data_IF_596988418600
#
_entry.id   IF_596988418600
#
_cell.length_a   1.000
_cell.length_b   1.000
_cell.length_c   1.000
_cell.angle_alpha   90.00
_cell.angle_beta   90.00
_cell.angle_gamma   90.00
#
_symmetry.space_group_name_H-M   'P 1'
#
loop_
_entity.id
_entity.type
_entity.pdbx_description
1 polymer ?
#
# COMPACT_ATOMS: atom_id res chain seq x y z
N UNK A 1 17.27 18.93 -14.95
CA UNK A 1 16.62 18.14 -13.98
C UNK A 1 14.90 17.61 -14.59
N UNK A 2 15.00 16.85 -14.49
CA UNK A 2 13.68 16.19 -15.26
C UNK A 2 12.49 16.53 -13.70
N UNK A 3 11.53 17.44 -13.80
CA UNK A 3 10.54 17.78 -12.67
C UNK A 3 9.66 16.64 -12.76
N UNK A 4 9.70 15.76 -12.10
CA UNK A 4 8.62 14.68 -12.43
C UNK A 4 7.43 14.94 -11.44
N UNK A 5 6.62 15.48 -11.55
CA UNK A 5 5.42 16.03 -10.75
C UNK A 5 4.74 14.67 -10.72
N UNK A 6 4.57 14.07 -9.88
CA UNK A 6 3.35 12.56 -10.04
C UNK A 6 2.02 13.22 -9.77
N UNK A 7 1.32 13.01 -10.54
CA UNK A 7 0.01 13.47 -10.80
C UNK A 7 -1.20 11.91 -10.36
N UNK A 8 -1.55 11.81 -9.94
CA UNK A 8 -2.64 10.97 -9.20
C UNK A 8 -3.43 10.96 -9.85
N UNK A 9 -4.30 10.14 -10.91
CA UNK A 9 -5.51 10.51 -11.88
C UNK A 9 -6.54 9.47 -11.04
N UNK A 10 -7.78 9.46 -10.37
CA UNK A 10 -9.06 8.52 -10.37
C UNK A 10 -9.45 8.34 -11.02
N UNK A 11 -9.88 6.99 -11.21
CA UNK A 11 -10.41 6.38 -11.55
C UNK A 11 -11.55 5.47 -10.92
N UNK A 12 -12.92 5.82 -10.74
CA UNK A 12 -13.72 4.68 -10.55
C UNK A 12 -14.28 3.48 -11.01
N UNK A 13 -14.88 2.78 -9.65
CA UNK A 13 -14.93 0.80 -10.45
C UNK A 13 -14.01 0.09 -10.95
N UNK A 14 -12.69 0.20 -10.69
CA UNK A 14 -12.43 -0.81 -10.92
C UNK A 14 -12.06 -1.67 -9.64
N UNK A 15 -12.17 -3.18 -10.43
CA UNK A 15 -11.98 -4.30 -9.18
C UNK A 15 -10.66 -4.58 -9.55
N UNK A 16 -10.51 -4.92 -8.14
CA UNK A 16 -9.06 -5.82 -7.55
C UNK A 16 -9.24 -7.24 -8.96
N UNK A 17 -7.64 -7.08 -9.28
CA UNK A 17 -7.32 -7.96 -10.06
C UNK A 17 -7.55 -9.58 -9.08
N UNK A 18 -7.66 -9.72 -8.09
CA UNK A 18 -7.63 -10.74 -7.30
C UNK A 18 -6.99 -12.00 -7.43
N UNK A 19 -5.87 -12.15 -6.27
CA UNK A 19 -5.05 -13.19 -6.31
C UNK A 19 -5.33 -14.57 -6.31
N UNK A 20 -5.89 -14.47 -4.93
CA UNK A 20 -6.29 -15.70 -4.55
C UNK A 20 -6.68 -17.01 -4.80
N UNK A 21 -7.48 -16.34 -6.07
CA UNK A 21 -7.93 -17.70 -6.85
C UNK A 21 -7.12 -17.49 -8.40
N UNK A 22 -6.05 -17.72 -8.32
CA UNK A 22 -5.20 -17.64 -9.39
C UNK A 22 -3.72 -18.42 -9.33
N UNK A 23 -3.47 -19.53 -10.31
CA UNK A 23 -2.53 -20.18 -10.29
C UNK A 23 -0.98 -19.08 -10.02
N UNK A 24 0.09 -19.64 -10.05
CA UNK A 24 1.55 -19.44 -10.38
C UNK A 24 1.84 -18.27 -9.22
N UNK A 25 0.76 -17.64 -8.36
CA UNK A 25 0.48 -16.82 -7.00
C UNK A 25 1.96 -17.29 -6.25
N UNK A 26 2.82 -16.40 -5.36
CA UNK A 26 3.81 -16.70 -4.00
C UNK A 26 2.76 -16.19 -3.14
N UNK A 27 3.15 -16.91 -1.70
CA UNK A 27 2.62 -16.16 -0.94
C UNK A 27 3.92 -15.64 -0.15
N UNK A 28 3.32 -14.67 0.14
CA UNK A 28 4.79 -13.33 1.04
C UNK A 28 4.10 -12.84 2.36
N UNK A 29 3.04 -13.85 2.79
CA UNK A 29 2.52 -13.34 4.27
C UNK A 29 3.85 -13.46 5.15
N UNK A 30 3.83 -12.62 6.42
CA UNK A 30 4.95 -12.24 7.12
C UNK A 30 4.69 -11.92 8.46
N UNK A 31 3.39 -12.31 9.44
CA UNK A 31 3.03 -12.06 10.22
C UNK A 31 3.11 -10.68 10.77
N UNK A 32 2.98 -10.21 11.67
CA UNK A 32 2.68 -8.70 12.46
C UNK A 32 3.52 -8.03 11.94
N UNK A 33 3.56 -6.86 11.91
CA UNK A 33 4.84 -5.54 11.80
C UNK A 33 6.02 -6.32 11.29
N UNK A 34 6.05 -7.12 9.89
CA UNK A 34 6.63 -7.56 9.60
C UNK A 34 6.99 -7.08 7.94
N UNK A 35 8.17 -7.57 7.49
CA UNK A 35 8.44 -7.37 5.70
C UNK A 35 9.05 -8.80 5.37
N UNK A 36 8.20 -8.59 3.95
CA UNK A 36 7.96 -10.37 3.23
C UNK A 36 9.96 -10.36 2.63
N UNK A 37 9.77 -11.55 2.45
CA UNK A 37 11.19 -11.78 1.65
C UNK A 37 11.05 -10.77 0.46
N UNK A 38 11.83 -10.53 -0.67
CA UNK A 38 11.47 -9.92 -2.33
C UNK A 38 11.26 -10.55 -3.10
N UNK A 39 10.64 -10.38 -3.27
CA UNK A 39 10.06 -10.93 -5.20
C UNK A 39 10.35 -9.78 -6.16
N UNK A 40 10.75 -11.00 -7.01
CA UNK A 40 10.86 -10.61 -8.45
C UNK A 40 9.78 -10.07 -9.19
N UNK A 41 10.25 -9.05 -9.73
CA UNK A 41 9.04 -8.29 -10.83
C UNK A 41 8.66 -9.01 -11.69
N UNK A 42 9.99 -9.39 -12.53
CA UNK A 42 9.82 -10.09 -14.15
C UNK A 42 10.27 -9.19 -15.14
N UNK A 43 10.31 -7.58 -14.59
CA UNK A 43 11.26 -6.79 -15.30
C UNK A 43 11.75 -5.73 -14.53
N UNK A 44 12.10 -5.11 -15.07
CA UNK A 44 12.69 -3.32 -14.87
C UNK A 44 12.09 -2.12 -14.38
N UNK A 45 11.88 -2.10 -13.24
CA UNK A 45 10.70 -0.85 -13.18
C UNK A 45 11.46 0.37 -12.52
N UNK A 46 11.46 1.47 -13.32
CA UNK A 46 11.96 2.66 -12.92
C UNK A 46 10.94 3.50 -12.01
N UNK A 47 11.36 3.94 -10.69
CA UNK A 47 11.00 4.70 -9.75
C UNK A 47 11.90 5.78 -9.23
N UNK A 48 11.32 7.08 -9.45
CA UNK A 48 12.42 8.07 -9.11
C UNK A 48 13.44 7.99 -9.70
N UNK A 49 13.99 7.60 -10.95
CA UNK A 49 15.09 7.40 -11.51
C UNK A 49 15.98 6.63 -10.86
N UNK A 50 15.73 5.17 -10.12
CA UNK A 50 16.46 4.41 -10.14
C UNK A 50 15.73 3.17 -10.55
N UNK A 51 16.31 2.02 -10.92
CA UNK A 51 15.83 1.28 -11.72
C UNK A 51 15.79 -0.12 -10.74
N UNK A 52 14.39 -0.71 -10.72
CA UNK A 52 14.16 -2.04 -8.99
C UNK A 52 14.06 -3.27 -10.44
N UNK A 53 14.07 -4.11 -9.88
CA UNK A 53 14.00 -5.30 -10.48
C UNK A 53 12.80 -6.67 -9.29
N UNK A 54 13.04 -5.98 -8.06
CA UNK A 54 12.51 -6.57 -6.99
C UNK A 54 11.30 -5.35 -5.84
N UNK A 55 10.82 -6.27 -5.28
CA UNK A 55 10.03 -5.40 -4.17
C UNK A 55 9.79 -6.47 -2.86
N UNK A 56 9.36 -6.16 -2.00
CA UNK A 56 8.93 -6.65 -0.67
C UNK A 56 7.89 -6.00 -0.12
N UNK A 57 6.95 -6.63 0.14
CA UNK A 57 5.72 -6.13 1.28
C UNK A 57 5.62 -5.99 2.13
N UNK A 58 5.55 -5.18 3.08
CA UNK A 58 5.21 -4.79 4.69
C UNK A 58 3.94 -5.14 4.97
N UNK A 59 3.43 -6.10 6.39
CA UNK A 59 2.17 -6.01 6.53
C UNK A 59 1.61 -4.79 7.15
N UNK A 60 1.96 -4.06 7.04
CA UNK A 60 1.19 -2.93 7.61
C UNK A 60 0.82 -1.85 5.73
N UNK A 61 0.75 -2.89 4.80
CA UNK A 61 0.45 -2.10 3.65
C UNK A 61 1.30 -1.06 2.86
N UNK A 62 2.63 -1.27 2.83
CA UNK A 62 3.42 -0.52 2.36
C UNK A 62 4.57 -1.28 1.15
N UNK A 63 4.95 -1.29 -0.40
CA UNK A 63 5.43 -1.85 -0.95
C UNK A 63 6.58 -1.04 -1.31
N UNK A 64 8.15 -1.47 -1.28
CA UNK A 64 9.80 -1.29 -0.65
C UNK A 64 10.33 -1.84 -2.23
N UNK A 65 10.81 -0.88 -2.44
CA UNK A 65 11.57 -1.25 -3.67
C UNK A 65 12.88 -1.06 -3.07
N UNK A 66 13.92 -1.34 -2.18
CA UNK A 66 14.92 -1.40 -1.47
C UNK A 66 14.21 -2.70 -0.94
N UNK A 67 15.52 -4.07 -1.05
CA UNK A 67 14.98 -5.38 -0.72
C UNK A 67 15.79 -5.43 1.04
N UNK A 68 16.39 -4.40 1.11
CA UNK A 68 16.72 -4.17 2.81
C UNK A 68 16.76 -2.70 3.18
N UNK A 69 17.39 -2.93 4.40
CA UNK A 69 17.04 -1.35 5.47
C UNK A 69 15.19 -1.27 5.97
N UNK A 70 15.08 -0.27 6.11
CA UNK A 70 13.63 0.28 6.54
C UNK A 70 12.60 0.13 5.94
N UNK A 71 11.34 -0.66 6.81
CA UNK A 71 10.12 -0.97 5.92
C UNK A 71 9.10 -0.66 7.10
N UNK A 72 7.93 -0.45 6.71
CA UNK A 72 6.75 0.10 7.79
C UNK A 72 6.40 -0.91 8.41
N UNK A 73 7.03 -1.05 9.64
CA UNK A 73 6.73 -2.16 10.65
C UNK A 73 6.50 -0.77 11.77
N UNK A 74 6.31 0.55 11.67
CA UNK A 74 5.86 1.27 11.93
C UNK A 74 3.85 1.38 12.33
N UNK A 75 3.39 0.98 13.07
CA UNK A 75 1.94 0.94 13.63
C UNK A 75 0.81 2.50 12.99
N UNK A 76 2.07 3.54 13.64
CA UNK A 76 1.37 5.00 13.40
C UNK A 76 2.30 5.11 12.36
N UNK A 77 0.99 6.14 10.63
CA UNK A 77 1.66 6.04 9.84
C UNK A 77 1.95 7.63 10.23
N UNK A 78 3.39 7.84 9.74
CA UNK A 78 3.92 9.54 9.74
C UNK A 78 3.63 10.16 8.53
N UNK A 79 2.79 11.37 8.56
CA UNK A 79 2.48 11.91 7.39
C UNK A 79 3.27 12.38 6.69
N UNK A 80 4.66 12.75 6.88
CA UNK A 80 6.31 13.12 5.65
C UNK A 80 6.60 11.35 5.44
N UNK A 81 6.17 10.40 5.96
CA UNK A 81 7.02 9.33 6.07
C UNK A 81 8.47 9.21 5.41
N UNK A 82 9.56 10.19 6.35
CA UNK A 82 10.76 10.69 5.86
C UNK A 82 11.95 9.59 6.25
N UNK A 83 11.34 8.47 7.21
CA UNK A 83 12.46 7.12 7.18
C UNK A 83 12.62 6.16 6.16
N UNK A 84 11.49 6.88 5.22
CA UNK A 84 11.32 5.32 3.87
C UNK A 84 12.19 6.28 3.20
N UNK A 85 11.99 5.37 1.92
CA UNK A 85 13.34 5.64 0.64
C UNK A 85 12.16 5.24 -0.67
N UNK A 86 11.79 5.15 -1.43
CA UNK A 86 11.93 4.26 -2.77
C UNK A 86 10.39 3.10 -2.28
N UNK A 87 9.55 4.15 -1.96
CA UNK A 87 8.37 3.11 -1.00
C UNK A 87 7.06 3.65 -2.01
N UNK A 88 6.11 2.67 -2.49
CA UNK A 88 4.67 2.64 -2.35
C UNK A 88 3.82 2.62 -0.98
N UNK A 89 2.85 3.52 -0.90
CA UNK A 89 2.60 3.42 0.34
C UNK A 89 0.86 3.42 0.02
N UNK A 90 0.27 2.36 -0.25
CA UNK A 90 -0.75 2.09 -1.20
C UNK A 90 -2.18 2.04 0.05
N UNK A 91 -1.89 1.74 1.46
CA UNK A 91 -2.72 1.73 2.71
C UNK A 91 -1.78 1.40 3.36
N UNK A 92 -0.93 2.36 4.32
CA UNK A 92 -0.26 2.33 5.08
C UNK A 92 -1.04 2.71 6.19
N UNK A 93 -1.52 1.36 7.28
CA UNK A 93 -2.10 1.63 8.34
C UNK A 93 -1.61 -0.07 9.22
N UNK A 94 -2.05 -0.13 10.36
CA UNK A 94 -1.87 -1.35 11.76
C UNK A 94 -2.94 -1.99 11.02
N UNK A 95 -1.84 -2.98 10.34
CA UNK A 95 -2.37 -4.29 9.97
C UNK A 95 -2.08 -5.56 9.90
N UNK A 96 -2.56 -6.33 10.37
CA UNK A 96 -2.59 -7.88 11.04
C UNK A 96 -2.44 -8.87 10.32
N UNK A 97 -1.71 -10.09 9.51
CA UNK A 97 -2.10 -11.11 8.97
C UNK A 97 -2.88 -11.90 9.98
N UNK A 98 -3.97 -12.90 9.74
CA UNK A 98 -4.59 -13.87 10.39
C UNK A 98 -5.13 -15.01 9.51
N UNK A 99 -5.89 -15.47 10.43
CA UNK A 99 -6.48 -16.89 9.26
C UNK A 99 -7.46 -16.15 8.19
N UNK A 100 -7.29 -16.60 7.21
CA UNK A 100 -8.01 -15.56 6.03
C UNK A 100 -7.46 -14.42 5.55
N UNK A 101 -6.27 -14.11 5.93
CA UNK A 101 -5.71 -12.95 5.24
C UNK A 101 -4.61 -13.50 4.34
N UNK A 102 -3.99 -12.56 3.62
CA UNK A 102 -3.29 -13.33 2.64
C UNK A 102 -2.69 -11.54 2.13
N UNK A 103 -1.47 -12.19 1.93
CA UNK A 103 -0.41 -11.15 1.44
C UNK A 103 0.26 -12.05 -0.38
N UNK A 104 -0.01 -11.34 -1.39
CA UNK A 104 -0.13 -11.95 -2.71
C UNK A 104 0.92 -11.49 -3.13
N UNK A 105 1.86 -12.17 -4.33
CA UNK A 105 2.02 -11.41 -5.44
C UNK A 105 2.20 -12.47 -6.31
N UNK A 106 2.63 -11.71 -7.81
CA UNK A 106 2.24 -12.62 -9.21
C UNK A 106 2.61 -11.47 -10.25
N UNK A 107 3.41 -12.07 -11.29
CA UNK A 107 4.75 -11.57 -12.37
C UNK A 107 3.41 -11.74 -13.43
N UNK A 108 3.15 -10.91 -14.19
CA UNK A 108 2.18 -11.35 -15.41
C UNK A 108 3.31 -10.76 -16.79
N UNK A 109 3.50 -11.10 -17.62
CA UNK A 109 3.77 -9.97 -19.25
C UNK A 109 4.10 -8.35 -19.27
N UNK A 110 2.84 -8.10 -18.53
CA UNK A 110 2.67 -6.53 -19.22
C UNK A 110 3.04 -6.00 -17.38
N UNK A 111 2.77 -6.55 -16.09
CA UNK A 111 2.77 -6.03 -14.97
C UNK A 111 3.25 -7.47 -14.01
N UNK A 112 3.12 -6.55 -12.60
CA UNK A 112 2.96 -7.47 -11.63
C UNK A 112 2.25 -6.88 -10.30
N UNK A 113 1.34 -7.56 -10.11
CA UNK A 113 0.69 -7.07 -8.86
C UNK A 113 1.26 -7.60 -7.36
N UNK A 114 0.57 -6.84 -6.45
CA UNK A 114 0.94 -7.18 -5.12
C UNK A 114 -0.57 -7.36 -4.10
N UNK A 115 -0.69 -8.25 -3.37
CA UNK A 115 -2.24 -7.81 -3.79
C UNK A 115 -2.29 -8.10 -1.74
N UNK A 116 -3.03 -7.23 -1.01
CA UNK A 116 -3.06 -7.36 0.45
C UNK A 116 -4.83 -7.88 0.69
N UNK A 117 -5.10 -9.10 1.31
CA UNK A 117 -6.45 -9.46 1.06
C UNK A 117 -6.96 -9.90 2.30
N UNK A 118 -8.22 -9.59 2.83
CA UNK A 118 -8.77 -9.37 4.17
C UNK A 118 -7.87 -9.15 5.04
N UNK A 119 -7.64 -8.53 5.00
CA UNK A 119 -6.23 -7.94 6.21
C UNK A 119 -7.06 -7.18 7.54
N UNK A 120 -6.90 -7.82 8.79
CA UNK A 120 -7.00 -7.12 9.59
C UNK A 120 -6.85 -5.69 10.16
N UNK A 121 -7.46 -5.02 10.62
CA UNK A 121 -7.00 -4.19 11.73
C UNK A 121 -6.75 -4.32 12.80
N UNK A 122 -5.41 -4.15 13.53
CA UNK A 122 -5.06 -4.56 14.56
C UNK A 122 -5.88 -4.56 15.88
N UNK A 123 -6.01 -5.23 16.52
CA UNK A 123 -6.96 -5.43 17.77
C UNK A 123 -8.70 -5.41 17.39
N UNK A 124 -9.01 -5.36 16.13
CA UNK A 124 -10.32 -5.49 15.64
C UNK A 124 -10.49 -6.67 14.52
N UNK A 125 -11.82 -7.09 14.17
CA UNK A 125 -12.49 -7.80 13.38
C UNK A 125 -12.73 -6.66 12.28
N UNK A 126 -12.17 -6.65 11.16
CA UNK A 126 -12.41 -5.83 10.10
C UNK A 126 -11.62 -6.78 8.43
N UNK A 127 -12.28 -6.44 7.48
CA UNK A 127 -11.86 -6.54 6.09
C UNK A 127 -10.87 -5.58 5.25
N UNK A 128 -9.66 -5.45 5.00
CA UNK A 128 -9.26 -4.56 4.30
C UNK A 128 -8.36 -5.36 3.03
N UNK A 129 -8.89 -5.09 2.10
CA UNK A 129 -8.46 -5.31 0.47
C UNK A 129 -7.95 -4.66 -0.40
N UNK A 130 -6.78 -4.33 -0.78
CA UNK A 130 -5.94 -3.84 -1.60
C UNK A 130 -5.25 -4.04 -2.77
N UNK A 131 -4.72 -3.50 -3.80
CA UNK A 131 -3.57 -3.71 -4.51
C UNK A 131 -2.41 -2.63 -4.80
N UNK A 132 -1.57 -3.38 -5.37
CA UNK A 132 -0.56 -2.37 -5.98
C UNK A 132 0.07 -2.96 -7.43
N UNK A 133 -0.16 -2.13 -8.49
CA UNK A 133 0.16 -3.10 -9.58
C UNK A 133 1.10 -1.69 -10.56
N UNK A 134 2.31 -2.31 -10.72
CA UNK A 134 2.96 -2.59 -11.33
C UNK A 134 3.46 -2.83 -12.93
N UNK A 135 3.39 -1.79 -13.56
CA UNK A 135 3.26 -1.37 -14.88
C UNK A 135 4.48 -1.40 -15.58
N UNK A 136 4.75 -2.56 -16.46
CA UNK A 136 6.17 -2.39 -17.82
C UNK A 136 6.62 -0.85 -18.32
N UNK A 137 5.55 -0.06 -18.47
CA UNK A 137 5.66 1.56 -18.77
C UNK A 137 6.41 1.98 -17.63
N UNK A 138 6.42 2.05 -16.47
CA UNK A 138 7.22 2.33 -15.39
C UNK A 138 5.89 3.38 -14.53
N UNK A 139 4.64 2.93 -14.75
CA UNK A 139 3.49 3.22 -14.12
C UNK A 139 3.19 2.43 -13.28
N UNK A 140 2.39 2.79 -11.75
CA UNK A 140 1.34 2.18 -10.52
C UNK A 140 0.05 2.39 -10.48
N UNK A 141 -0.28 1.78 -9.72
CA UNK A 141 -1.89 1.48 -9.86
C UNK A 141 -2.06 1.24 -8.17
N UNK A 142 -2.75 1.96 -7.41
CA UNK A 142 -3.46 1.35 -6.53
C UNK A 142 -4.53 1.11 -6.46
N UNK A 143 -5.56 -0.10 -6.34
CA UNK A 143 -6.44 -0.80 -7.04
C UNK A 143 -7.52 -0.84 -4.69
N UNK A 144 -8.81 -0.70 -4.64
CA UNK A 144 -8.75 -0.96 -3.32
C UNK A 144 -10.73 -1.55 -3.58
N UNK A 145 -10.63 -2.54 -2.69
CA UNK A 145 -11.76 -3.27 -2.31
C UNK A 145 -12.31 -2.83 -0.87
N UNK A 146 -12.74 -3.73 -0.09
CA UNK A 146 -13.23 -3.81 1.34
C UNK A 146 -12.16 -2.60 1.83
N UNK A 147 -12.52 -1.60 2.50
CA UNK A 147 -11.62 -1.27 3.47
C UNK A 147 -12.59 -0.72 4.62
N UNK A 148 -11.81 -1.14 5.69
CA UNK A 148 -13.00 -1.02 7.10
C UNK A 148 -11.57 -0.50 8.26
N UNK A 149 -11.78 0.67 8.49
CA UNK A 149 -10.33 1.07 9.45
C UNK A 149 -11.06 1.95 9.99
N UNK A 150 -10.76 2.09 11.67
CA UNK A 150 -11.62 3.43 12.36
C UNK A 150 -10.33 3.34 13.79
N UNK A 151 -9.43 2.59 14.13
CA UNK A 151 -8.89 2.92 15.14
C UNK A 151 -7.19 3.39 14.99
N UNK A 152 -6.85 3.00 13.85
CA UNK A 152 -5.70 3.78 13.59
C UNK A 152 -5.50 4.77 11.96
N UNK A 153 -3.97 5.39 12.09
CA UNK A 153 -4.01 6.69 11.08
C UNK A 153 -3.91 5.54 9.34
N UNK A 154 -3.95 6.28 8.62
CA UNK A 154 -4.39 6.07 7.49
C UNK A 154 -3.52 6.96 6.67
N UNK A 155 -2.14 6.17 5.73
CA UNK A 155 -1.73 7.13 5.06
C UNK A 155 -1.88 6.51 3.34
N UNK A 156 -1.45 7.05 2.62
CA UNK A 156 -1.61 6.86 1.55
C UNK A 156 -0.70 7.87 0.26
N UNK A 157 -0.02 7.28 -0.42
CA UNK A 157 1.10 7.97 -1.11
C UNK A 157 2.53 7.28 -1.59
N UNK A 158 3.39 7.94 -1.24
CA UNK A 158 4.27 7.64 -2.15
C UNK A 158 5.90 8.23 -1.69
N UNK A 159 7.48 7.48 -1.48
CA UNK A 159 8.55 8.05 -1.34
C UNK A 159 9.43 7.98 -2.06
N UNK A 160 9.90 9.33 -2.67
CA UNK A 160 11.10 8.55 -3.51
C UNK A 160 12.68 8.26 -2.83
N UNK A 161 13.11 9.35 -3.42
CA UNK A 161 14.86 8.83 -3.08
C UNK A 161 15.24 9.67 -1.60
N UNK A 162 14.04 10.26 -0.62
CA UNK A 162 14.61 11.02 0.61
C UNK A 162 13.48 12.30 0.60
N UNK A 163 13.34 12.59 2.12
CA UNK A 163 12.99 13.43 2.21
C UNK A 163 12.27 14.80 1.41
N UNK A 164 12.56 14.92 -0.23
CA UNK A 164 12.35 16.20 -0.74
C UNK A 164 11.31 15.37 -1.76
N UNK A 165 10.95 14.07 -1.59
CA UNK A 165 10.59 13.09 -2.88
C UNK A 165 9.46 12.18 -1.94
N UNK A 166 8.34 13.17 -1.43
CA UNK A 166 7.44 12.90 -0.31
C UNK A 166 6.11 13.30 -0.81
N UNK A 167 5.36 12.05 -1.64
CA UNK A 167 4.10 12.43 -2.05
C UNK A 167 3.12 11.78 -0.99
N UNK A 168 2.45 13.02 -0.36
CA UNK A 168 1.04 12.26 0.41
C UNK A 168 -0.48 12.64 -0.12
N UNK A 169 -0.74 11.53 -0.74
CA UNK A 169 -1.91 11.99 -1.26
C UNK A 169 -3.22 12.15 -0.26
N UNK A 170 -3.35 10.89 1.02
CA UNK A 170 -4.66 10.86 1.61
C UNK A 170 -3.65 10.68 3.15
N UNK A 171 -4.05 11.62 4.13
CA UNK A 171 -3.58 10.84 5.55
C UNK A 171 -4.62 11.36 6.61
N UNK A 172 -5.13 10.25 7.54
CA UNK A 172 -6.19 10.68 8.67
C UNK A 172 -5.77 10.31 9.96
N UNK A 173 -5.83 10.94 10.71
CA UNK A 173 -5.64 10.30 12.09
C UNK A 173 -6.79 9.86 12.82
N UNK A 174 -6.42 9.04 13.78
CA UNK A 174 -7.01 7.87 14.05
C UNK A 174 -8.12 8.31 14.71
N UNK A 175 -9.16 7.94 15.19
CA UNK A 175 -10.73 8.67 15.66
C UNK A 175 -10.60 7.91 16.87
N UNK A 176 -9.41 8.21 17.47
CA UNK A 176 -9.19 7.54 19.51
C UNK A 176 -10.47 7.87 20.19
N UNK A 177 -11.15 7.15 21.17
CA UNK A 177 -12.78 7.11 21.55
C UNK A 177 -11.88 8.25 22.63
N UNK A 178 -10.71 8.71 22.91
CA UNK A 178 -9.90 9.54 24.19
C UNK A 178 -10.07 11.08 23.62
N UNK A 179 -9.20 11.19 22.20
CA UNK A 179 -9.35 11.94 21.78
C UNK A 179 -10.18 13.17 21.89
N UNK A 180 -9.23 14.39 22.21
CA UNK A 180 -10.14 15.66 21.76
C UNK A 180 -10.85 16.46 20.81
N UNK A 181 -10.45 15.48 19.75
CA UNK A 181 -10.84 16.30 18.38
C UNK A 181 -11.99 15.11 17.44
N UNK A 182 -12.71 14.69 18.00
CA UNK A 182 -13.98 13.65 17.52
C UNK A 182 -14.39 14.55 16.43
N UNK A 183 -14.28 15.92 16.11
CA UNK A 183 -14.89 16.73 14.75
C UNK A 183 -14.34 16.10 13.91
N UNK A 184 -13.11 15.33 13.75
CA UNK A 184 -12.02 15.32 12.34
C UNK A 184 -12.51 14.20 12.15
N UNK A 185 -13.40 12.96 13.11
CA UNK A 185 -13.68 12.02 12.63
C UNK A 185 -15.14 10.97 11.95
N UNK A 186 -15.15 12.43 11.14
CA UNK A 186 -16.56 12.53 10.33
C UNK A 186 -16.97 11.27 9.20
N UNK A 187 -15.89 10.77 8.91
CA UNK A 187 -15.85 9.84 7.92
C UNK A 187 -14.66 8.45 8.21
N UNK A 188 -14.91 8.41 9.53
CA UNK A 188 -14.02 6.67 9.96
C UNK A 188 -14.14 5.55 9.25
N UNK A 189 -15.81 5.14 8.45
CA UNK A 189 -15.87 4.45 7.92
C UNK A 189 -15.19 4.31 6.73
N UNK A 190 -14.51 3.39 6.29
CA UNK A 190 -13.75 3.27 4.70
C UNK A 190 -14.56 2.53 4.06
N UNK A 191 -15.60 1.65 4.26
CA UNK A 191 -16.70 1.32 3.42
C UNK A 191 -16.86 2.21 2.24
N UNK A 192 -16.28 2.78 2.13
CA UNK A 192 -16.76 3.80 0.70
C UNK A 192 -16.49 3.06 -0.25
N UNK A 193 -17.12 2.61 -0.79
CA UNK A 193 -16.37 1.60 -2.65
C UNK A 193 -16.71 2.84 -3.17
N UNK A 194 -16.70 4.16 -3.55
CA UNK A 194 -16.06 5.28 -3.74
C UNK A 194 -14.82 5.66 -4.45
N UNK A 195 -14.39 5.24 -3.90
CA UNK A 195 -12.49 5.48 -3.71
C UNK A 195 -11.52 4.74 -4.59
N UNK A 196 -12.07 3.81 -5.26
CA UNK A 196 -11.81 2.40 -5.94
C UNK A 196 -10.28 2.60 -6.45
N UNK A 197 -10.18 3.46 -6.66
CA UNK A 197 -8.55 3.20 -7.62
C UNK A 197 -7.98 4.87 -7.54
N UNK A 198 -6.52 4.98 -7.09
CA UNK A 198 -5.77 6.24 -7.51
C UNK A 198 -4.49 5.36 -8.62
N UNK A 199 -3.99 6.11 -9.45
CA UNK A 199 -3.63 5.82 -10.28
C UNK A 199 -2.20 6.81 -10.65
N UNK A 200 -1.40 6.61 -11.06
CA UNK A 200 -0.24 7.37 -11.38
C UNK A 200 0.60 7.63 -13.10
N UNK A 201 0.77 8.71 -13.44
CA UNK A 201 0.98 8.48 -14.49
C UNK A 201 2.52 9.50 -14.85
#
# INVERSE_FOLDING_TARGET
SLNVSSTYIYEANQALINLTNQSGITNLNSGDDQVSAAFNLGFTFDFYGEAFTQARMATNGCLHFKISGAFCNDFTPDPLASQYTYTLLPFWTDLITDNGSSMLAKSFNDKTVFGWYNMREYNRASDNSFEVILWTNDTFEYRYGALDIINHDVLIGEVGSGSKQIYQYYYHDECNTGSTNASNCVNTNWNDTSTNNLLES
#
